data_IF_785441364886
#
_entry.id   IF_785441364886
#
_cell.length_a   1.000
_cell.length_b   1.000
_cell.length_c   1.000
_cell.angle_alpha   90.00
_cell.angle_beta   90.00
_cell.angle_gamma   90.00
#
_symmetry.space_group_name_H-M   'P 1'
#
loop_
_entity.id
_entity.type
_entity.pdbx_description
1 polymer ?
#
# COMPACT_ATOMS: atom_id res chain seq x y z
N UNK A 1 13.99 -5.47 -19.09
CA UNK A 1 12.71 -5.52 -19.10
C UNK A 1 12.20 -4.59 -19.75
N UNK A 2 11.07 -5.71 -20.76
CA UNK A 2 10.65 -5.21 -22.03
C UNK A 2 9.86 -3.62 -22.00
N UNK A 3 10.14 -2.95 -23.08
CA UNK A 3 9.67 -1.51 -22.91
C UNK A 3 7.98 -1.82 -22.85
N UNK A 4 7.77 -2.35 -23.38
CA UNK A 4 5.93 -2.77 -23.36
C UNK A 4 5.23 -3.10 -21.79
N UNK A 5 6.33 -3.58 -21.22
CA UNK A 5 5.71 -3.70 -19.77
C UNK A 5 5.64 -2.70 -18.85
N UNK A 6 7.30 -1.63 -19.30
CA UNK A 6 7.16 -0.54 -18.33
C UNK A 6 6.11 0.05 -18.80
N UNK A 7 5.49 0.13 -19.72
CA UNK A 7 4.27 1.20 -20.85
C UNK A 7 3.48 0.83 -19.52
N UNK A 8 2.96 -0.24 -19.80
CA UNK A 8 1.96 -1.14 -18.95
C UNK A 8 1.58 -0.47 -17.34
N UNK A 9 3.51 -0.45 -16.58
CA UNK A 9 3.18 -0.39 -15.19
C UNK A 9 3.10 1.02 -15.06
N UNK A 10 3.63 1.85 -15.95
CA UNK A 10 3.20 3.71 -15.63
C UNK A 10 1.59 3.22 -16.22
N UNK A 11 1.09 3.19 -17.15
CA UNK A 11 -0.50 3.38 -17.27
C UNK A 11 -1.31 2.83 -15.72
N UNK A 12 -1.13 1.32 -15.24
CA UNK A 12 -1.43 1.11 -13.69
C UNK A 12 -1.28 1.97 -12.67
N UNK A 13 -0.12 2.66 -12.84
CA UNK A 13 0.56 3.78 -11.46
C UNK A 13 -0.34 4.83 -12.02
N UNK A 14 -0.69 5.50 -13.55
CA UNK A 14 -1.08 6.89 -13.67
C UNK A 14 -2.71 6.14 -13.34
N UNK A 15 -3.46 5.51 -13.74
CA UNK A 15 -4.81 5.21 -13.08
C UNK A 15 -5.40 5.41 -11.82
N UNK A 16 -4.37 4.22 -10.95
CA UNK A 16 -4.67 4.52 -9.56
C UNK A 16 -4.74 5.60 -8.70
N UNK A 17 -3.46 6.38 -9.83
CA UNK A 17 -3.00 7.99 -9.14
C UNK A 17 -4.11 8.67 -9.23
N UNK A 18 -5.00 8.48 -10.44
CA UNK A 18 -5.86 9.86 -11.08
C UNK A 18 -7.27 9.33 -10.22
N UNK A 19 -7.32 8.02 -10.72
CA UNK A 19 -8.80 7.61 -9.96
C UNK A 19 -8.58 6.14 -9.01
N UNK A 20 -7.68 6.72 -7.64
CA UNK A 20 -7.31 5.86 -6.54
C UNK A 20 -9.00 5.26 -6.16
N UNK A 21 -9.01 4.11 -6.00
CA UNK A 21 -9.94 2.69 -5.26
C UNK A 21 -10.12 3.27 -3.86
N UNK A 22 -11.44 3.17 -3.43
CA UNK A 22 -11.38 3.03 -1.52
C UNK A 22 -11.17 4.87 -1.08
N UNK A 23 -11.09 5.48 -2.09
CA UNK A 23 -10.81 7.20 -1.57
C UNK A 23 -12.27 7.61 -1.27
N UNK A 24 -12.01 7.12 0.37
CA UNK A 24 -13.39 7.91 0.99
C UNK A 24 -12.31 7.80 2.45
N UNK A 25 -13.93 8.74 3.47
CA UNK A 25 -14.02 8.29 4.41
C UNK A 25 -15.17 7.27 5.39
N UNK A 26 -14.91 5.96 5.56
CA UNK A 26 -16.15 5.14 5.84
C UNK A 26 -16.94 5.71 7.32
N UNK A 27 -17.92 5.15 7.34
CA UNK A 27 -18.46 5.50 8.77
C UNK A 27 -18.69 4.52 9.94
N UNK A 28 -18.15 3.55 9.89
CA UNK A 28 -18.18 2.30 10.32
C UNK A 28 -16.41 1.66 10.44
N UNK A 29 -15.55 2.51 10.14
CA UNK A 29 -14.13 1.96 10.65
C UNK A 29 -14.25 1.98 12.12
N UNK A 30 -13.22 0.69 12.69
CA UNK A 30 -13.00 0.13 14.09
C UNK A 30 -11.59 0.80 14.32
N UNK A 31 -10.78 0.92 13.30
CA UNK A 31 -9.26 1.65 13.70
C UNK A 31 -9.05 2.45 12.50
N UNK A 32 -7.97 3.71 12.73
CA UNK A 32 -7.62 4.58 11.30
C UNK A 32 -5.89 4.72 12.11
N UNK A 33 -5.49 5.31 11.02
CA UNK A 33 -3.88 6.11 11.12
C UNK A 33 -3.43 7.00 10.03
N UNK A 34 -2.98 8.34 10.79
CA UNK A 34 -2.16 8.95 9.46
C UNK A 34 -0.87 8.41 9.19
N UNK A 35 -0.39 8.79 7.92
CA UNK A 35 0.83 8.47 7.33
C UNK A 35 1.29 9.75 6.80
N UNK A 36 2.40 9.92 7.29
CA UNK A 36 3.18 10.87 6.55
C UNK A 36 4.63 10.81 5.85
N UNK A 37 4.95 11.46 5.12
CA UNK A 37 6.01 11.66 4.19
C UNK A 37 6.37 12.74 4.27
N UNK A 38 7.59 13.63 4.91
CA UNK A 38 7.52 14.95 4.72
C UNK A 38 8.76 15.01 3.47
N UNK A 39 8.85 14.11 3.08
CA UNK A 39 10.16 14.12 1.97
C UNK A 39 9.64 14.70 0.28
N UNK A 40 8.34 13.74 0.28
CA UNK A 40 7.60 14.04 -0.91
C UNK A 40 6.10 14.76 -0.83
N UNK A 41 5.83 15.35 0.83
CA UNK A 41 4.78 15.98 1.34
C UNK A 41 3.51 15.10 0.84
N UNK A 42 3.70 14.01 1.09
CA UNK A 42 2.81 12.81 0.70
C UNK A 42 1.82 12.97 2.33
N UNK A 43 0.35 13.32 2.57
CA UNK A 43 0.02 13.10 3.45
C UNK A 43 -1.33 11.67 3.40
N UNK A 44 -1.71 10.81 4.25
CA UNK A 44 -3.00 10.27 4.22
C UNK A 44 -3.15 9.75 5.67
N UNK A 45 -5.04 9.31 5.62
CA UNK A 45 -5.48 8.71 6.41
C UNK A 45 -5.84 7.17 6.02
N UNK A 46 -5.44 6.13 6.80
CA UNK A 46 -5.63 5.05 6.17
C UNK A 46 -6.76 4.31 7.32
N UNK A 47 -7.67 3.88 6.93
CA UNK A 47 -9.21 3.69 7.78
C UNK A 47 -9.75 1.94 7.27
N UNK A 48 -9.72 1.36 8.79
CA UNK A 48 -9.89 -0.17 8.29
C UNK A 48 -11.03 -0.32 9.06
N UNK A 49 -12.14 -1.72 8.80
CA UNK A 49 -12.71 -2.60 9.12
C UNK A 49 -12.46 -3.61 9.87
N UNK A 50 -11.72 -4.07 11.38
CA UNK A 50 -11.41 -5.90 11.14
C UNK A 50 -12.80 -5.78 12.40
N UNK A 51 -12.98 -7.43 11.58
CA UNK A 51 -13.98 -8.20 12.25
C UNK A 51 -13.31 -8.82 13.44
N UNK A 52 -14.36 -9.49 14.23
CA UNK A 52 -13.80 -10.45 15.13
C UNK A 52 -12.84 -11.48 15.14
N UNK A 53 -13.00 -11.89 13.83
CA UNK A 53 -11.85 -13.26 14.00
C UNK A 53 -10.63 -12.82 13.22
N UNK A 54 -10.12 -11.05 13.02
CA UNK A 54 -8.99 -10.28 13.07
C UNK A 54 -9.08 -10.38 10.94
N UNK A 55 -10.05 -10.20 10.23
CA UNK A 55 -10.37 -10.24 9.04
C UNK A 55 -10.59 -8.70 9.04
N UNK A 56 -9.99 -8.26 7.71
CA UNK A 56 -10.18 -6.56 7.24
C UNK A 56 -11.44 -6.99 6.21
N UNK A 57 -12.48 -6.56 7.07
CA UNK A 57 -13.84 -6.30 6.20
C UNK A 57 -14.02 -5.15 5.40
N UNK A 58 -13.50 -4.02 5.13
CA UNK A 58 -13.27 -2.62 4.97
C UNK A 58 -12.20 -2.42 5.00
N UNK A 59 -11.40 -1.85 3.91
CA UNK A 59 -10.30 -0.46 3.86
C UNK A 59 -10.59 0.23 3.13
N UNK A 60 -10.31 1.43 3.37
CA UNK A 60 -10.27 2.76 2.65
C UNK A 60 -9.44 3.80 3.00
N UNK A 61 -9.12 5.13 2.28
CA UNK A 61 -8.03 5.68 2.64
C UNK A 61 -8.60 7.37 2.03
N UNK A 62 -8.50 8.49 2.46
CA UNK A 62 -8.25 9.65 2.29
C UNK A 62 -7.09 10.84 2.04
N UNK A 63 -7.07 11.70 1.31
CA UNK A 63 -5.17 12.44 1.67
C UNK A 63 -5.00 13.16 0.14
N UNK A 64 -3.99 13.04 0.20
CA UNK A 64 -3.18 14.02 -1.09
C UNK A 64 -1.85 13.31 -0.79
N UNK A 65 -0.64 12.86 -1.46
CA UNK A 65 0.55 12.23 -2.07
C UNK A 65 0.70 13.00 -3.36
N UNK A 66 2.33 12.14 -4.07
CA UNK A 66 2.78 12.27 -5.20
C UNK A 66 1.77 11.20 -6.11
N UNK A 67 1.77 10.71 -7.46
CA UNK A 67 1.13 9.76 -7.81
C UNK A 67 1.51 8.49 -7.44
N UNK A 68 2.60 8.15 -7.07
CA UNK A 68 3.19 6.96 -6.69
C UNK A 68 2.78 6.59 -5.04
N UNK A 69 2.68 7.67 -4.42
CA UNK A 69 1.54 7.31 -3.33
C UNK A 69 0.12 7.24 -3.07
N UNK A 70 -0.16 7.96 -4.15
CA UNK A 70 -1.99 7.62 -3.95
C UNK A 70 -2.12 6.51 -5.06
N UNK A 71 -1.65 5.83 -5.83
CA UNK A 71 -1.93 4.95 -6.73
C UNK A 71 -1.20 3.74 -5.93
N UNK A 72 -0.22 3.48 -4.97
CA UNK A 72 0.19 2.35 -3.76
C UNK A 72 -1.16 2.45 -2.75
N UNK A 73 -1.82 3.28 -2.33
CA UNK A 73 -2.42 3.70 -1.16
C UNK A 73 -3.63 3.11 -1.67
N UNK A 74 -4.18 3.12 -3.48
CA UNK A 74 -5.13 2.47 -3.44
C UNK A 74 -4.85 1.40 -3.96
N UNK A 75 -3.48 0.58 -4.49
CA UNK A 75 -3.95 -0.82 -4.58
C UNK A 75 -3.83 -1.77 -3.29
N UNK A 76 -3.34 -0.63 -2.22
CA UNK A 76 -3.05 -1.44 -0.64
C UNK A 76 -4.45 -1.81 -0.04
N UNK A 77 -5.38 -0.81 -0.57
CA UNK A 77 -6.97 -1.56 -0.18
C UNK A 77 -8.02 -2.51 -1.15
N UNK A 78 -7.43 -2.37 -1.94
CA UNK A 78 -8.03 -3.46 -2.95
C UNK A 78 -7.19 -4.50 -2.51
N UNK A 79 -6.16 -5.00 -2.15
CA UNK A 79 -5.64 -5.87 -1.66
C UNK A 79 -5.79 -6.25 -0.31
N UNK A 80 -6.14 -5.43 0.50
CA UNK A 80 -5.90 -5.49 1.92
C UNK A 80 -7.45 -6.15 2.67
N UNK A 81 -8.40 -5.72 1.82
CA UNK A 81 -9.97 -5.91 2.23
C UNK A 81 -9.98 -7.49 2.08
N UNK A 82 -10.75 -8.22 2.71
CA UNK A 82 -10.74 -9.62 2.91
C UNK A 82 -9.75 -10.60 3.38
N UNK A 83 -8.48 -9.93 3.78
CA UNK A 83 -7.05 -10.47 4.28
C UNK A 83 -7.24 -10.22 5.90
N UNK A 84 -6.58 -10.97 6.66
CA UNK A 84 -6.28 -11.45 8.05
C UNK A 84 -5.19 -10.06 8.30
N UNK A 85 -5.37 -9.39 8.93
CA UNK A 85 -4.26 -8.98 9.84
C UNK A 85 -2.83 -9.31 9.45
N UNK A 86 -2.64 -10.23 10.15
CA UNK A 86 -1.35 -11.40 9.37
C UNK A 86 -1.04 -11.27 8.67
N UNK A 87 -1.66 -11.70 7.31
CA UNK A 87 -1.55 -11.61 6.33
C UNK A 87 -1.07 -10.23 5.39
N UNK A 88 -1.90 -9.06 5.93
CA UNK A 88 -1.48 -8.03 5.55
C UNK A 88 0.04 -7.42 5.96
N UNK A 89 0.79 -8.00 7.01
CA UNK A 89 1.65 -7.85 7.50
C UNK A 89 2.48 -8.73 6.70
N UNK A 90 2.36 -10.01 6.28
CA UNK A 90 3.45 -10.88 5.53
C UNK A 90 3.52 -10.01 4.37
N UNK A 91 2.02 -9.63 3.66
CA UNK A 91 1.99 -8.69 2.34
C UNK A 91 3.02 -7.20 2.49
N UNK A 92 3.16 -6.54 2.93
CA UNK A 92 3.76 -5.03 3.59
C UNK A 92 5.14 -6.05 3.53
N UNK A 93 5.82 -6.85 4.29
CA UNK A 93 7.07 -7.36 4.17
C UNK A 93 7.52 -7.66 3.13
N UNK A 94 6.67 -8.42 2.27
CA UNK A 94 7.51 -8.65 0.82
C UNK A 94 7.36 -7.59 -0.09
N UNK A 95 6.09 -6.98 -0.49
CA UNK A 95 6.04 -5.16 -0.81
C UNK A 95 7.46 -4.53 -0.22
N UNK A 96 7.52 -4.64 0.57
CA UNK A 96 8.50 -3.74 1.34
C UNK A 96 10.02 -4.17 0.67
N UNK A 97 10.46 -5.23 0.77
CA UNK A 97 11.66 -5.93 0.58
C UNK A 97 11.40 -6.10 -1.42
N UNK A 98 10.64 -6.14 -2.25
CA UNK A 98 10.40 -5.42 -3.61
C UNK A 98 10.74 -4.17 -3.77
N UNK A 99 10.22 -3.50 -2.72
CA UNK A 99 10.54 -1.67 -3.31
C UNK A 99 12.26 -1.61 -2.96
N UNK A 100 12.74 -2.16 -1.93
CA UNK A 100 14.12 -2.11 -1.32
C UNK A 100 15.13 -2.72 -2.34
N UNK A 101 14.62 -3.83 -3.17
CA UNK A 101 15.53 -4.43 -3.84
C UNK A 101 16.73 -5.93 -3.69
N UNK A 102 15.60 -6.35 -2.14
CA UNK A 102 16.03 -7.35 -1.52
C UNK A 102 15.73 -8.58 -1.95
N UNK A 103 16.81 -9.72 -2.25
CA UNK A 103 16.32 -10.32 -2.87
C UNK A 103 14.73 -11.56 -3.00
N UNK A 104 15.02 -12.06 -3.61
CA UNK A 104 13.38 -12.31 -3.81
C UNK A 104 12.71 -13.48 -2.97
N UNK A 105 12.53 -12.83 -1.79
CA UNK A 105 11.87 -13.92 -0.69
C UNK A 105 11.07 -14.69 -1.40
N UNK A 106 11.05 -16.00 -0.96
CA UNK A 106 10.09 -16.97 -1.24
C UNK A 106 8.54 -16.63 -1.08
N UNK A 107 8.02 -16.43 -2.10
CA UNK A 107 6.44 -15.74 -1.88
C UNK A 107 5.74 -17.41 -2.39
N UNK A 108 5.03 -17.80 -0.99
CA UNK A 108 4.33 -18.54 -1.03
C UNK A 108 3.37 -18.32 -2.38
N UNK A 109 2.80 -19.91 -2.80
CA UNK A 109 1.57 -19.58 -4.20
C UNK A 109 0.20 -18.72 -3.36
N UNK A 110 0.05 -18.52 -1.86
CA UNK A 110 -1.32 -18.03 -1.22
C UNK A 110 -0.90 -16.37 -1.56
N UNK A 111 0.23 -15.55 -1.96
CA UNK A 111 0.68 -14.52 -1.98
C UNK A 111 1.16 -14.05 -3.73
N UNK A 112 1.30 -14.77 -4.67
CA UNK A 112 1.74 -14.71 -5.44
C UNK A 112 1.12 -13.99 -6.60
N UNK A 113 -0.32 -13.69 -6.80
CA UNK A 113 -1.03 -13.10 -7.13
C UNK A 113 -1.29 -11.34 -6.88
N UNK A 114 -1.08 -11.33 -5.50
CA UNK A 114 -1.20 -9.96 -4.81
C UNK A 114 0.23 -8.90 -5.08
N UNK A 115 1.61 -10.07 -4.99
CA UNK A 115 2.94 -9.45 -5.48
C UNK A 115 2.97 -9.61 -6.77
N UNK A 116 2.68 -10.26 -7.69
CA UNK A 116 2.53 -9.78 -8.79
C UNK A 116 1.64 -8.41 -9.35
N UNK A 117 0.47 -8.02 -9.08
CA UNK A 117 -0.12 -7.03 -8.96
C UNK A 117 0.85 -5.61 -8.83
N UNK A 118 2.08 -5.82 -7.47
CA UNK A 118 2.79 -5.02 -6.90
C UNK A 118 4.10 -4.81 -7.77
N UNK A 119 4.55 -5.70 -8.13
CA UNK A 119 5.47 -5.62 -9.32
C UNK A 119 5.20 -4.06 -10.02
N UNK A 120 4.29 -3.56 -10.74
CA UNK A 120 4.68 -2.51 -11.39
C UNK A 120 4.97 -1.41 -10.41
N UNK A 121 4.66 -1.72 -9.03
CA UNK A 121 5.83 -0.33 -8.09
C UNK A 121 7.64 -1.05 -8.11
N UNK A 122 7.98 -1.69 -8.43
CA UNK A 122 9.06 -2.67 -8.14
C UNK A 122 10.61 -1.50 -9.01
N UNK A 123 9.91 -0.48 -9.77
CA UNK A 123 10.67 0.46 -10.60
C UNK A 123 11.17 1.16 -9.18
N UNK A 124 10.43 1.69 -8.25
CA UNK A 124 10.56 2.25 -7.35
C UNK A 124 12.03 2.35 -6.46
N UNK A 125 12.71 1.09 -6.46
CA UNK A 125 14.04 0.95 -5.79
C UNK A 125 15.26 1.39 -6.37
N UNK A 126 14.82 1.79 -7.59
CA UNK A 126 16.30 2.54 -8.54
C UNK A 126 15.84 4.15 -8.05
N UNK A 127 15.06 4.33 -7.14
CA UNK A 127 15.22 5.99 -6.37
C UNK A 127 14.85 5.96 -5.00
N UNK A 128 15.44 5.75 -3.81
CA UNK A 128 15.82 5.82 -2.74
C UNK A 128 14.06 6.65 -2.06
N UNK A 129 14.19 7.86 -2.81
CA UNK A 129 13.25 8.80 -2.22
C UNK A 129 11.85 8.48 -2.69
N UNK A 130 11.58 7.49 -3.61
CA UNK A 130 10.23 7.10 -4.18
C UNK A 130 9.37 5.79 -3.29
N UNK A 131 10.36 4.82 -2.82
CA UNK A 131 10.24 4.12 -2.09
C UNK A 131 9.88 4.32 -1.01
N UNK A 132 9.58 5.09 0.12
CA UNK A 132 9.05 6.10 1.03
C UNK A 132 7.73 6.38 0.38
N UNK A 133 7.43 6.85 -0.50
CA UNK A 133 6.37 7.31 -1.38
C UNK A 133 5.41 5.89 -1.60
N UNK A 134 5.75 4.72 -2.00
CA UNK A 134 5.36 3.88 -2.48
C UNK A 134 4.97 2.88 -0.67
N UNK A 135 5.66 2.88 0.01
CA UNK A 135 5.33 2.21 1.29
C UNK A 135 4.41 2.74 2.51
N UNK A 136 4.36 3.94 1.99
CA UNK A 136 3.65 4.80 3.01
C UNK A 136 2.57 4.63 3.57
N UNK A 137 1.73 4.09 2.44
CA UNK A 137 0.17 3.59 2.80
C UNK A 137 -0.02 2.05 3.43
N UNK A 138 1.31 1.30 3.28
CA UNK A 138 1.49 0.25 4.09
C UNK A 138 1.79 0.24 5.96
N UNK A 139 2.75 1.28 5.26
CA UNK A 139 3.04 1.71 6.82
C UNK A 139 1.68 2.15 8.09
N UNK A 140 1.03 2.96 6.77
CA UNK A 140 0.03 3.00 8.29
C UNK A 140 -1.65 2.30 7.87
N UNK A 141 -1.64 1.32 7.45
CA UNK A 141 -2.32 0.29 7.22
C UNK A 141 -2.00 -0.47 8.47
N UNK A 142 -0.78 -0.52 8.56
CA UNK A 142 -0.07 -1.70 9.57
C UNK A 142 -0.64 -1.24 10.86
N UNK A 143 -0.08 0.48 10.85
CA UNK A 143 0.07 0.77 12.52
C UNK A 143 -1.58 1.48 13.25
N UNK A 144 -2.83 1.73 11.82
CA UNK A 144 -3.92 1.15 12.24
C UNK A 144 -4.69 -0.08 12.46
N UNK A 145 -4.23 -1.05 12.31
CA UNK A 145 -4.71 -2.31 12.85
C UNK A 145 -3.84 -2.86 13.74
N UNK A 146 -2.91 -2.81 14.36
CA UNK A 146 -1.58 -2.36 15.50
C UNK A 146 -2.12 -1.27 16.64
N UNK A 147 -3.42 -0.88 16.24
CA UNK A 147 -3.81 0.35 17.39
C UNK A 147 -2.73 1.41 17.54
N UNK A 148 -1.73 1.58 16.99
CA UNK A 148 -1.03 2.75 16.40
C UNK A 148 -1.70 4.06 15.41
N UNK A 149 -1.59 4.93 16.01
CA UNK A 149 -2.33 6.54 15.42
C UNK A 149 -1.24 6.70 14.20
N UNK A 150 -0.15 6.48 14.36
CA UNK A 150 0.30 7.41 13.02
C UNK A 150 1.45 6.72 12.43
N UNK A 151 2.30 6.89 11.50
CA UNK A 151 2.93 6.28 10.95
C UNK A 151 4.01 7.32 9.76
N UNK A 152 5.27 7.09 9.79
CA UNK A 152 5.68 8.48 9.08
C UNK A 152 6.93 7.22 8.36
N UNK A 153 6.89 7.87 7.15
CA UNK A 153 8.59 7.29 6.15
C UNK A 153 9.43 8.53 6.16
N UNK A 154 10.46 8.73 7.12
CA UNK A 154 11.34 9.14 6.78
C UNK A 154 12.82 9.18 6.50
#
# INVERSE_FOLDING_TARGET
MDDMLRELYQEVILDHGKNPRNFRHPEDATCEAQGNNPLCGDRLTVYAKVGDDQTIEDVAFEGRGCAISMASASMMTDIACGKSISQVQNLFDLFHKLCTGEEEAMVSDEFADDIEKLKVMSGVRQFPMRVKCATLAWHAVNAAVTGENDASTE
#
